data_IF_051054113517
#
_entry.id   IF_051054113517
#
_cell.length_a   1.000
_cell.length_b   1.000
_cell.length_c   1.000
_cell.angle_alpha   90.00
_cell.angle_beta   90.00
_cell.angle_gamma   90.00
#
_symmetry.space_group_name_H-M   'P 1'
#
loop_
_entity.id
_entity.type
_entity.pdbx_description
1 polymer ?
#
# COMPACT_ATOMS: atom_id res chain seq x y z
N UNK A 1 -47.62 45.91 0.92
CA UNK A 1 -46.85 46.02 1.12
C UNK A 1 -46.33 44.82 2.61
N UNK A 2 -44.87 43.93 2.76
CA UNK A 2 -44.62 42.81 2.85
C UNK A 2 -45.28 42.35 4.15
N UNK A 3 -45.83 40.80 3.72
CA UNK A 3 -46.11 40.39 4.63
C UNK A 3 -44.84 38.99 5.34
N UNK A 4 -44.58 39.26 6.47
CA UNK A 4 -43.72 39.37 7.75
C UNK A 4 -43.63 37.40 7.66
N UNK A 5 -42.89 36.36 7.24
CA UNK A 5 -43.10 35.02 7.39
C UNK A 5 -41.86 34.78 8.68
N UNK A 6 -42.89 34.02 9.38
CA UNK A 6 -42.12 33.52 11.03
C UNK A 6 -40.91 32.29 10.45
N UNK A 7 -40.21 32.28 11.30
CA UNK A 7 -39.25 31.24 11.39
C UNK A 7 -39.92 30.32 11.83
N UNK A 8 -39.60 28.78 11.00
CA UNK A 8 -40.08 27.55 11.55
C UNK A 8 -39.30 27.17 12.69
N UNK A 9 -40.23 26.31 13.56
CA UNK A 9 -39.89 25.60 15.05
C UNK A 9 -39.47 24.67 15.08
N UNK A 10 -38.14 24.42 15.25
CA UNK A 10 -37.40 23.12 15.35
C UNK A 10 -35.95 22.59 15.46
N UNK A 11 -35.03 23.55 14.46
CA UNK A 11 -33.66 23.57 13.84
C UNK A 11 -32.75 23.77 14.89
N UNK A 12 -33.08 24.30 15.94
CA UNK A 12 -31.63 24.72 16.66
C UNK A 12 -31.63 23.80 17.99
N UNK A 13 -32.81 23.06 18.18
CA UNK A 13 -32.28 21.99 19.01
C UNK A 13 -31.93 20.59 18.83
N UNK A 14 -31.64 20.09 17.78
CA UNK A 14 -30.99 19.32 16.80
C UNK A 14 -29.22 19.42 16.54
N UNK A 15 -29.00 20.64 16.12
CA UNK A 15 -27.79 21.40 15.52
C UNK A 15 -27.21 21.31 17.51
N UNK A 16 -27.85 21.96 18.62
CA UNK A 16 -27.27 21.74 19.87
C UNK A 16 -27.08 20.58 20.41
N UNK A 17 -27.66 19.58 20.21
CA UNK A 17 -27.45 18.36 20.66
C UNK A 17 -26.22 17.61 20.15
N UNK A 18 -26.21 17.25 18.57
CA UNK A 18 -24.77 17.01 17.78
C UNK A 18 -24.06 18.19 17.91
N UNK A 19 -23.95 19.14 18.61
CA UNK A 19 -22.85 20.04 18.78
C UNK A 19 -22.39 19.04 20.41
N UNK A 20 -23.07 19.01 21.75
CA UNK A 20 -22.91 18.96 22.76
C UNK A 20 -22.74 17.11 22.72
N UNK A 21 -23.48 16.13 21.79
CA UNK A 21 -22.63 14.69 21.65
C UNK A 21 -21.14 14.92 20.98
N UNK A 22 -21.01 15.72 20.12
CA UNK A 22 -19.51 16.36 19.69
C UNK A 22 -18.48 16.66 20.76
N UNK A 23 -19.27 17.28 21.32
CA UNK A 23 -17.89 17.90 22.92
C UNK A 23 -17.98 17.09 23.74
N UNK A 24 -18.55 16.16 23.86
CA UNK A 24 -18.84 14.59 25.02
C UNK A 24 -17.80 13.93 24.42
N UNK A 25 -18.03 13.33 23.30
CA UNK A 25 -16.96 12.33 22.53
C UNK A 25 -15.66 12.91 22.27
N UNK A 26 -15.34 14.21 22.24
CA UNK A 26 -14.04 14.67 22.14
C UNK A 26 -13.46 14.86 23.77
N UNK A 27 -14.62 14.81 24.55
CA UNK A 27 -13.89 14.91 25.72
C UNK A 27 -13.87 12.94 26.61
N UNK A 28 -14.67 12.32 26.43
CA UNK A 28 -14.65 10.89 26.52
C UNK A 28 -13.14 10.60 25.78
N UNK A 29 -12.74 10.88 24.52
CA UNK A 29 -11.00 10.65 23.92
C UNK A 29 -10.36 11.15 24.27
N UNK A 30 -10.60 12.71 24.97
CA UNK A 30 -9.32 12.92 25.87
C UNK A 30 -9.08 12.25 27.13
N UNK A 31 -9.72 11.95 27.81
CA UNK A 31 -10.06 11.11 29.14
C UNK A 31 -9.41 9.71 28.98
N UNK A 32 -9.99 8.45 27.39
CA UNK A 32 -9.18 7.74 27.66
C UNK A 32 -7.75 7.92 26.97
N UNK A 33 -7.40 9.03 26.01
CA UNK A 33 -6.10 9.02 25.97
C UNK A 33 -5.30 9.37 27.12
N UNK A 34 -5.68 10.28 28.31
CA UNK A 34 -4.66 10.86 29.72
C UNK A 34 -4.82 9.16 30.49
N UNK A 35 -5.80 8.43 30.74
CA UNK A 35 -6.03 7.45 31.64
C UNK A 35 -5.14 6.04 30.69
N UNK A 36 -4.95 5.88 29.03
CA UNK A 36 -3.90 5.22 28.21
C UNK A 36 -2.60 5.45 28.68
N UNK A 37 -2.27 7.19 28.83
CA UNK A 37 -0.87 7.26 28.93
C UNK A 37 -0.91 7.34 30.37
N UNK A 38 -1.61 7.31 31.59
CA UNK A 38 -1.41 7.15 33.01
C UNK A 38 -1.12 5.79 33.44
N UNK A 39 -1.54 4.76 32.17
CA UNK A 39 -0.98 3.15 32.82
C UNK A 39 0.01 3.15 32.30
N UNK A 40 0.56 3.13 31.05
CA UNK A 40 1.88 3.60 30.73
C UNK A 40 2.79 4.26 31.33
N UNK A 41 2.04 5.12 32.10
CA UNK A 41 3.21 6.16 32.98
C UNK A 41 3.29 5.18 34.33
N UNK A 42 2.52 4.08 34.42
CA UNK A 42 2.07 3.38 35.72
C UNK A 42 3.64 2.55 35.88
N UNK A 43 3.81 2.25 34.86
CA UNK A 43 5.24 1.06 34.32
C UNK A 43 6.49 2.29 35.22
N UNK A 44 6.30 3.16 35.05
CA UNK A 44 7.78 4.12 35.07
C UNK A 44 7.97 5.10 36.52
N UNK A 45 6.78 4.92 36.83
CA UNK A 45 6.24 5.29 38.51
C UNK A 45 7.45 4.64 39.12
N UNK A 46 6.46 3.23 39.00
CA UNK A 46 6.61 1.63 39.83
C UNK A 46 7.46 1.38 39.93
N UNK A 47 8.10 1.15 39.05
CA UNK A 47 10.06 0.76 38.84
C UNK A 47 10.11 1.71 38.54
N UNK A 48 11.58 2.27 39.66
CA UNK A 48 11.92 3.73 39.64
C UNK A 48 11.99 4.34 38.30
N UNK A 49 12.46 5.20 37.65
CA UNK A 49 12.82 5.71 36.55
C UNK A 49 14.34 5.75 36.28
N UNK A 50 14.55 4.47 36.21
CA UNK A 50 16.35 4.41 36.11
C UNK A 50 16.58 4.35 34.64
N UNK A 51 17.32 4.68 34.36
CA UNK A 51 18.57 4.09 32.57
C UNK A 51 18.97 2.96 32.90
N UNK A 52 18.72 2.38 32.09
CA UNK A 52 18.63 0.57 31.97
C UNK A 52 19.99 0.43 31.59
N UNK A 53 20.31 1.36 30.82
CA UNK A 53 21.62 0.99 29.25
C UNK A 53 22.38 2.11 29.36
N UNK A 54 23.54 1.93 28.77
CA UNK A 54 25.05 2.69 28.69
C UNK A 54 24.94 3.61 27.63
N UNK A 55 24.57 3.79 26.83
CA UNK A 55 24.29 4.82 25.47
C UNK A 55 22.89 5.87 26.12
N UNK A 56 21.81 5.69 26.41
CA UNK A 56 20.89 6.77 26.75
C UNK A 56 21.62 7.39 28.30
N UNK A 57 22.39 6.49 28.94
CA UNK A 57 23.39 7.44 29.74
C UNK A 57 24.04 8.83 29.19
N UNK A 58 24.86 8.55 28.46
CA UNK A 58 25.28 9.40 27.57
C UNK A 58 24.14 10.69 26.74
N UNK A 59 23.09 10.13 26.40
CA UNK A 59 22.37 10.77 25.83
C UNK A 59 21.58 11.67 26.60
N UNK A 60 21.20 11.34 28.07
CA UNK A 60 20.86 12.29 28.97
C UNK A 60 22.19 13.23 29.44
N UNK A 61 22.90 12.86 29.77
CA UNK A 61 23.96 13.87 30.15
C UNK A 61 24.47 15.07 29.00
N UNK A 62 24.00 14.67 27.83
CA UNK A 62 23.99 15.28 26.59
C UNK A 62 22.82 16.56 26.51
N UNK A 63 21.66 15.95 26.88
CA UNK A 63 20.55 16.53 27.26
C UNK A 63 20.61 17.33 28.16
N UNK A 64 20.90 16.89 29.60
CA UNK A 64 21.14 17.93 30.33
C UNK A 64 21.97 19.52 29.94
N UNK A 65 22.84 19.17 29.46
CA UNK A 65 23.62 20.01 28.82
C UNK A 65 23.04 21.19 28.11
N UNK A 66 22.37 20.65 27.04
CA UNK A 66 20.97 21.02 26.13
C UNK A 66 20.22 22.01 26.71
N UNK A 67 19.56 21.17 27.58
CA UNK A 67 18.55 22.27 28.89
C UNK A 67 19.22 23.22 29.97
N UNK A 68 20.43 23.06 30.07
CA UNK A 68 20.67 24.31 30.57
C UNK A 68 21.40 25.28 29.71
N UNK A 69 22.25 24.89 28.69
CA UNK A 69 23.43 26.12 27.72
C UNK A 69 22.86 26.30 27.03
N UNK A 70 21.38 26.03 26.38
CA UNK A 70 20.80 25.70 24.98
C UNK A 70 21.60 25.12 23.43
N UNK A 71 20.89 25.61 22.67
CA UNK A 71 21.20 24.76 21.23
C UNK A 71 22.62 25.29 21.12
N UNK A 72 22.83 26.67 21.04
CA UNK A 72 24.19 27.48 20.85
C UNK A 72 25.61 26.76 21.36
N UNK A 73 25.15 26.37 22.77
CA UNK A 73 26.24 26.51 23.57
C UNK A 73 26.36 24.49 23.20
N UNK A 74 25.38 24.19 23.02
CA UNK A 74 25.21 22.64 22.51
C UNK A 74 26.20 22.08 21.62
N UNK A 75 25.79 22.93 20.64
CA UNK A 75 26.35 22.80 18.89
C UNK A 75 28.05 22.82 19.03
N UNK A 76 28.10 24.12 19.59
CA UNK A 76 30.04 24.93 20.18
C UNK A 76 30.44 23.40 20.99
N UNK A 77 29.80 22.74 21.72
CA UNK A 77 30.01 21.80 22.57
C UNK A 77 31.14 21.00 22.64
N UNK A 78 32.74 21.67 23.11
CA UNK A 78 33.52 20.30 22.96
C UNK A 78 33.79 20.10 24.90
N UNK A 79 33.65 18.29 24.40
CA UNK A 79 33.96 17.77 25.95
C UNK A 79 35.12 17.00 25.31
N UNK A 80 35.65 17.67 26.57
CA UNK A 80 37.74 17.16 27.17
C UNK A 80 37.27 15.65 27.68
N UNK A 81 36.31 15.37 28.78
CA UNK A 81 36.23 14.13 29.31
C UNK A 81 35.98 12.90 28.34
N UNK A 82 35.84 13.03 26.82
CA UNK A 82 35.35 12.09 26.11
C UNK A 82 36.79 11.95 25.42
N UNK A 83 37.12 10.58 25.03
CA UNK A 83 38.30 10.44 23.94
C UNK A 83 39.66 11.55 24.53
N UNK A 84 40.15 11.03 25.86
CA UNK A 84 41.49 11.87 26.33
C UNK A 84 42.39 11.39 25.46
N UNK A 85 43.05 11.85 25.34
CA UNK A 85 43.46 13.58 25.11
C UNK A 85 42.69 14.11 23.89
N UNK A 86 42.41 13.87 23.25
CA UNK A 86 41.88 14.25 22.07
C UNK A 86 40.59 14.65 21.83
N UNK A 87 39.71 14.61 23.14
CA UNK A 87 38.47 15.61 22.98
C UNK A 87 37.03 14.98 22.19
N UNK A 88 36.15 15.58 22.43
CA UNK A 88 35.33 15.13 21.03
C UNK A 88 34.03 16.73 20.82
N UNK A 89 34.06 17.03 19.60
CA UNK A 89 33.09 17.67 19.17
C UNK A 89 32.03 17.59 19.71
N UNK A 90 30.85 17.61 20.59
CA UNK A 90 29.30 16.74 20.92
C UNK A 90 28.74 17.35 19.74
N UNK A 91 28.38 18.47 19.41
CA UNK A 91 27.25 19.02 18.51
C UNK A 91 26.99 18.77 16.84
N UNK A 92 28.78 18.57 16.38
CA UNK A 92 29.07 17.67 15.34
C UNK A 92 29.44 16.38 15.12
N UNK A 93 29.25 15.61 15.93
CA UNK A 93 29.23 14.20 16.24
C UNK A 93 27.99 13.27 17.21
N UNK A 94 27.47 13.84 17.80
CA UNK A 94 26.23 13.42 17.87
C UNK A 94 25.08 13.44 17.30
N UNK A 95 24.00 12.53 17.02
CA UNK A 95 22.59 12.62 16.54
C UNK A 95 21.99 13.23 16.57
N UNK A 96 21.47 14.21 16.78
CA UNK A 96 20.65 15.11 17.57
C UNK A 96 19.19 15.43 17.92
N UNK A 97 18.67 14.25 17.14
CA UNK A 97 17.35 14.12 16.99
C UNK A 97 16.52 13.69 18.47
N UNK A 98 17.49 12.83 18.67
CA UNK A 98 17.22 12.09 20.37
C UNK A 98 17.03 13.38 21.66
N UNK A 99 18.43 14.00 21.36
CA UNK A 99 18.60 15.11 22.22
C UNK A 99 17.79 16.44 22.01
N UNK A 100 17.85 16.95 21.05
CA UNK A 100 16.56 18.02 20.89
C UNK A 100 15.25 17.48 20.83
N UNK A 101 14.80 16.18 20.56
CA UNK A 101 13.26 15.98 21.08
C UNK A 101 13.06 15.74 22.56
N UNK A 102 14.47 14.94 23.09
CA UNK A 102 14.09 15.47 24.34
C UNK A 102 13.89 16.17 25.19
N UNK A 103 15.37 17.14 24.86
CA UNK A 103 15.57 19.08 25.13
C UNK A 103 14.25 19.93 25.08
N UNK A 104 13.37 19.80 24.05
CA UNK A 104 12.51 20.35 23.42
C UNK A 104 11.09 19.90 24.09
N UNK A 105 10.69 18.83 24.33
CA UNK A 105 9.39 17.76 25.04
C UNK A 105 9.85 18.67 26.71
N UNK A 106 10.96 18.55 27.24
CA UNK A 106 10.98 18.97 28.64
C UNK A 106 10.70 21.01 28.52
N UNK A 107 11.82 21.68 27.64
CA UNK A 107 11.13 23.50 27.61
C UNK A 107 9.70 23.05 27.62
N UNK A 108 8.89 22.16 26.48
CA UNK A 108 7.73 22.74 26.18
C UNK A 108 6.86 22.17 28.03
N UNK A 109 6.94 20.92 28.72
CA UNK A 109 6.72 20.97 29.57
C UNK A 109 7.06 21.81 30.91
N UNK A 110 8.15 21.95 30.94
CA UNK A 110 8.25 23.53 31.86
C UNK A 110 7.70 24.35 31.80
N UNK A 111 7.35 24.89 30.36
CA UNK A 111 6.45 25.79 30.15
C UNK A 111 5.00 26.19 30.19
N UNK A 112 5.02 24.96 30.87
CA UNK A 112 3.49 24.59 31.15
C UNK A 112 3.16 24.35 32.82
N UNK A 113 4.29 24.22 33.88
CA UNK A 113 4.65 24.05 34.71
C UNK A 113 4.22 23.03 35.04
N UNK A 114 4.70 21.64 34.65
CA UNK A 114 4.63 20.61 34.37
C UNK A 114 6.38 20.15 35.19
N UNK A 115 6.30 19.23 36.79
CA UNK A 115 7.45 19.25 36.91
C UNK A 115 8.19 18.06 37.01
N UNK A 116 8.82 17.42 35.78
CA UNK A 116 9.54 16.31 35.10
C UNK A 116 11.41 16.89 35.24
N UNK A 117 11.49 16.09 35.59
CA UNK A 117 13.20 15.56 35.72
C UNK A 117 13.33 15.64 33.54
N UNK A 118 14.66 16.32 33.36
CA UNK A 118 15.25 15.93 32.57
C UNK A 118 15.71 13.61 31.90
N UNK A 119 15.94 13.29 33.21
CA UNK A 119 15.76 11.83 32.98
C UNK A 119 14.71 11.28 32.64
N UNK A 120 12.98 11.85 33.23
CA UNK A 120 11.94 10.80 33.04
C UNK A 120 11.60 11.05 31.35
N UNK A 121 11.98 12.32 30.69
CA UNK A 121 11.33 13.01 29.45
C UNK A 121 12.66 12.06 28.27
N UNK A 122 13.55 11.75 28.64
CA UNK A 122 14.40 10.77 27.94
C UNK A 122 14.39 9.14 27.78
N UNK A 123 14.21 9.05 28.92
CA UNK A 123 13.63 7.44 29.23
C UNK A 123 12.19 7.03 28.44
N UNK A 124 11.59 7.82 28.61
CA UNK A 124 10.01 8.13 27.53
C UNK A 124 10.54 7.99 25.83
N UNK A 125 11.14 8.96 25.52
CA UNK A 125 11.49 9.15 24.35
C UNK A 125 12.42 7.89 23.95
N UNK A 126 13.52 6.97 24.63
CA UNK A 126 14.00 5.90 24.83
C UNK A 126 12.71 4.73 24.12
N UNK A 127 11.69 4.53 25.39
CA UNK A 127 10.96 3.76 25.13
C UNK A 127 9.81 3.94 24.07
N UNK A 128 9.29 5.14 23.85
CA UNK A 128 9.04 5.66 22.29
C UNK A 128 9.43 5.48 20.84
N UNK A 129 11.02 4.99 21.22
CA UNK A 129 11.73 4.98 20.08
C UNK A 129 11.75 3.38 19.61
N UNK A 130 12.27 2.78 20.90
CA UNK A 130 11.95 1.34 20.68
C UNK A 130 10.50 0.48 20.57
N UNK A 131 9.78 1.50 20.99
CA UNK A 131 8.08 0.17 20.81
C UNK A 131 7.34 1.12 19.88
N UNK A 132 7.56 2.24 19.54
CA UNK A 132 6.62 2.36 18.56
C UNK A 132 7.17 3.42 16.91
N UNK A 133 8.50 3.31 17.08
CA UNK A 133 9.57 3.73 15.97
C UNK A 133 10.44 2.76 15.04
N UNK A 134 10.60 1.34 16.11
CA UNK A 134 11.60 0.63 15.63
C UNK A 134 10.53 -0.36 15.11
N UNK A 135 10.11 -0.29 13.90
CA UNK A 135 8.97 -1.42 13.39
C UNK A 135 9.36 -1.27 11.86
N UNK A 136 10.35 -2.51 11.55
CA UNK A 136 11.00 -2.29 9.73
C UNK A 136 9.54 -2.59 8.81
N UNK A 137 9.43 -1.85 8.20
CA UNK A 137 8.00 -2.16 6.86
C UNK A 137 8.50 -3.08 5.56
N UNK A 138 9.65 -3.55 5.53
CA UNK A 138 9.71 -4.69 4.68
C UNK A 138 9.73 -5.90 4.81
N UNK A 139 10.34 -6.22 6.22
CA UNK A 139 10.13 -7.35 7.23
C UNK A 139 9.17 -7.04 7.89
N UNK A 140 7.93 -7.69 7.91
CA UNK A 140 6.71 -7.84 8.21
C UNK A 140 6.59 -9.03 9.83
N UNK A 141 6.25 -8.47 11.14
CA UNK A 141 6.20 -9.26 11.96
C UNK A 141 4.70 -9.10 12.81
N UNK A 142 4.36 -10.02 13.29
CA UNK A 142 3.11 -10.36 13.86
C UNK A 142 3.40 -11.10 14.97
N UNK A 143 2.49 -10.78 16.07
CA UNK A 143 3.01 -11.56 17.47
C UNK A 143 1.29 -12.03 17.34
N UNK A 144 1.26 -13.66 17.28
CA UNK A 144 0.21 -14.37 17.37
C UNK A 144 0.17 -15.25 19.07
N UNK A 145 -0.71 -15.74 19.54
CA UNK A 145 -0.52 -16.51 20.41
C UNK A 145 0.42 -17.59 20.64
N UNK A 146 0.29 -18.25 19.19
CA UNK A 146 1.40 -18.83 18.52
C UNK A 146 3.00 -18.69 18.82
N UNK A 147 3.22 -17.44 18.76
CA UNK A 147 4.48 -16.91 19.23
C UNK A 147 4.50 -15.43 17.80
N UNK A 148 5.80 -15.23 17.57
CA UNK A 148 6.26 -14.08 17.00
C UNK A 148 6.18 -14.70 15.28
N UNK A 149 5.73 -14.38 14.16
CA UNK A 149 5.49 -14.87 12.99
C UNK A 149 6.28 -13.43 12.18
N UNK A 150 7.40 -13.84 11.60
CA UNK A 150 7.87 -12.78 10.21
C UNK A 150 7.74 -13.16 8.96
N UNK A 151 6.65 -12.02 8.55
CA UNK A 151 6.18 -12.21 6.76
C UNK A 151 7.38 -11.52 6.06
N UNK A 152 8.35 -12.22 5.39
CA UNK A 152 9.79 -11.84 4.28
C UNK A 152 8.92 -12.02 2.45
N UNK A 153 8.20 -12.00 2.57
CA UNK A 153 6.94 -11.75 1.30
C UNK A 153 7.44 -11.05 0.17
N UNK A 154 8.20 -9.64 0.74
CA UNK A 154 8.25 -8.89 -0.32
C UNK A 154 9.76 -9.06 -1.05
N UNK A 155 10.89 -9.34 0.70
CA UNK A 155 12.23 -9.44 -0.26
C UNK A 155 12.04 -10.85 -0.79
N UNK A 156 11.35 -12.05 -0.84
CA UNK A 156 10.82 -13.39 -1.56
C UNK A 156 11.11 -12.71 -3.11
N UNK A 157 10.15 -11.76 -3.57
CA UNK A 157 8.91 -11.53 -4.41
C UNK A 157 10.18 -10.38 -5.21
N UNK A 158 10.64 -9.68 -4.79
CA UNK A 158 11.75 -8.87 -5.19
C UNK A 158 13.03 -9.81 -6.00
N UNK A 159 13.53 -10.61 -4.91
CA UNK A 159 14.29 -11.61 -5.55
C UNK A 159 14.19 -12.75 -6.31
N UNK A 160 12.86 -13.26 -6.18
CA UNK A 160 12.34 -13.67 -7.66
C UNK A 160 12.32 -13.01 -8.84
N UNK A 161 12.02 -11.43 -9.30
CA UNK A 161 12.15 -10.61 -10.30
C UNK A 161 13.28 -10.46 -10.43
N UNK A 162 14.49 -10.24 -9.56
CA UNK A 162 15.83 -10.37 -10.18
C UNK A 162 16.48 -11.35 -10.26
N UNK A 163 15.92 -12.65 -10.25
CA UNK A 163 16.99 -14.10 -10.85
C UNK A 163 16.71 -14.65 -12.07
N UNK A 164 15.01 -13.74 -12.01
CA UNK A 164 13.71 -15.14 -13.27
C UNK A 164 13.38 -14.13 -14.24
N UNK A 165 13.48 -12.54 -14.66
CA UNK A 165 13.24 -12.04 -14.97
C UNK A 165 14.39 -11.10 -16.36
N UNK A 166 14.38 -10.38 -17.22
CA UNK A 166 15.71 -9.77 -17.75
C UNK A 166 15.54 -8.55 -17.26
N UNK A 167 17.23 -7.76 -16.95
CA UNK A 167 16.87 -6.72 -16.84
C UNK A 167 16.29 -5.56 -17.34
N UNK A 168 15.97 -5.61 -18.94
CA UNK A 168 14.95 -4.90 -19.35
C UNK A 168 13.66 -4.78 -19.31
N UNK A 169 13.17 -5.84 -18.37
CA UNK A 169 12.12 -6.34 -18.37
C UNK A 169 10.93 -5.17 -17.68
N UNK A 170 10.00 -4.57 -18.26
CA UNK A 170 9.52 -3.49 -17.37
C UNK A 170 8.06 -3.99 -16.75
N UNK A 171 8.15 -3.67 -15.25
CA UNK A 171 7.28 -3.94 -14.25
C UNK A 171 6.54 -2.99 -13.92
N UNK A 172 5.25 -2.90 -14.05
CA UNK A 172 3.99 -2.22 -13.56
C UNK A 172 3.63 -2.33 -12.14
N UNK A 173 3.63 -1.90 -11.15
CA UNK A 173 2.69 -1.86 -9.93
C UNK A 173 1.97 -0.66 -9.29
N UNK A 174 1.68 -0.60 -8.42
CA UNK A 174 1.48 0.59 -7.38
C UNK A 174 2.26 1.89 -7.38
N UNK A 175 2.24 3.15 -7.22
CA UNK A 175 3.23 3.69 -7.23
C UNK A 175 4.48 4.03 -6.02
N UNK A 176 4.09 3.43 -4.54
CA UNK A 176 4.04 3.15 -3.59
C UNK A 176 5.34 2.04 -3.75
N UNK A 177 5.40 1.30 -4.57
CA UNK A 177 6.46 0.49 -4.67
C UNK A 177 7.12 0.51 -5.61
N UNK A 178 7.61 1.30 -6.06
CA UNK A 178 8.17 1.55 -7.52
C UNK A 178 9.35 1.56 -6.94
N UNK A 179 10.55 2.35 -6.03
CA UNK A 179 11.27 2.53 -5.56
C UNK A 179 12.17 1.12 -4.99
N UNK A 180 11.03 0.77 -4.01
CA UNK A 180 11.38 -0.69 -3.67
C UNK A 180 11.77 -1.94 -4.81
N UNK A 181 11.24 -1.90 -5.92
CA UNK A 181 11.34 -2.43 -7.04
C UNK A 181 12.74 -2.59 -7.88
N UNK A 182 12.37 -0.80 -8.02
CA UNK A 182 14.44 -0.78 -8.43
C UNK A 182 15.41 -0.93 -7.84
N UNK A 183 15.17 -0.71 -5.94
CA UNK A 183 16.64 -0.92 -5.25
C UNK A 183 16.43 -2.35 -4.92
N UNK A 184 15.57 -3.40 -4.95
CA UNK A 184 15.94 -4.51 -4.79
C UNK A 184 15.69 -5.47 -5.78
N UNK A 185 14.54 -5.53 -6.68
CA UNK A 185 14.63 -6.18 -7.79
C UNK A 185 15.37 -5.96 -9.28
N UNK A 186 16.05 -4.80 -9.07
CA UNK A 186 16.84 -3.63 -10.18
C UNK A 186 16.15 -3.72 -11.35
N UNK A 187 14.72 -3.90 -11.76
CA UNK A 187 14.17 -3.51 -12.35
C UNK A 187 13.61 -2.20 -13.22
N UNK A 188 13.36 -2.05 -14.49
CA UNK A 188 12.53 -1.02 -14.90
C UNK A 188 10.87 -0.99 -14.15
N UNK A 189 11.08 -0.04 -13.81
CA UNK A 189 9.57 0.50 -13.48
C UNK A 189 8.84 1.67 -14.24
N UNK A 190 7.10 1.82 -13.92
CA UNK A 190 6.64 2.61 -14.79
C UNK A 190 6.05 3.63 -14.43
N UNK A 191 6.20 3.60 -12.81
CA UNK A 191 6.05 4.11 -11.79
C UNK A 191 6.35 4.46 -10.31
N UNK A 192 6.60 5.41 -9.61
CA UNK A 192 7.32 5.33 -8.72
C UNK A 192 6.81 6.57 -7.50
N UNK A 193 7.48 6.82 -6.45
CA UNK A 193 6.73 8.06 -5.44
C UNK A 193 7.29 9.09 -5.50
N UNK A 194 8.41 9.16 -6.51
CA UNK A 194 8.72 10.44 -7.17
C UNK A 194 8.31 10.98 -8.73
N UNK A 195 7.02 10.14 -9.02
CA UNK A 195 6.77 10.37 -10.26
C UNK A 195 6.03 11.65 -10.45
N UNK A 196 6.62 12.64 -10.86
CA UNK A 196 6.19 13.98 -11.25
C UNK A 196 5.17 14.19 -12.21
N UNK A 197 4.71 12.97 -13.29
CA UNK A 197 3.62 12.81 -14.17
C UNK A 197 2.42 12.37 -13.72
N UNK A 198 1.47 12.91 -13.18
CA UNK A 198 0.02 12.82 -12.54
C UNK A 198 -0.74 11.76 -13.43
N UNK A 199 -0.77 12.35 -14.97
CA UNK A 199 -1.33 11.29 -15.89
C UNK A 199 -0.84 9.94 -15.92
N UNK A 200 0.49 9.58 -16.03
CA UNK A 200 1.11 8.54 -16.03
C UNK A 200 0.79 7.59 -14.56
N UNK A 201 0.92 8.04 -13.30
CA UNK A 201 0.12 7.44 -12.40
C UNK A 201 -1.47 7.40 -12.65
N UNK A 202 -2.17 8.31 -13.55
CA UNK A 202 -3.38 7.82 -13.78
C UNK A 202 -3.75 6.52 -15.23
N UNK A 203 -2.77 6.71 -15.81
CA UNK A 203 -3.11 5.19 -16.54
C UNK A 203 -2.75 4.31 -15.69
N UNK A 204 -1.37 4.63 -14.87
CA UNK A 204 -1.45 2.66 -14.49
C UNK A 204 -2.54 2.33 -13.62
N UNK A 205 -3.18 3.57 -12.95
CA UNK A 205 -4.76 3.66 -12.25
C UNK A 205 -5.87 2.82 -12.80
N UNK A 206 -6.10 3.95 -14.24
CA UNK A 206 -7.18 3.49 -15.13
C UNK A 206 -6.54 1.90 -15.16
N UNK A 207 -5.70 1.00 -15.70
CA UNK A 207 -5.79 -0.08 -16.26
C UNK A 207 -5.90 -0.64 -14.88
N UNK A 208 -5.72 -0.66 -13.78
CA UNK A 208 -5.71 -1.78 -12.98
C UNK A 208 -6.98 -1.48 -12.58
N UNK A 209 -7.81 -0.38 -12.60
CA UNK A 209 -9.55 -0.51 -12.64
C UNK A 209 -10.41 -0.94 -13.96
N UNK A 210 -9.76 -0.63 -14.85
CA UNK A 210 -10.00 -1.15 -16.30
C UNK A 210 -10.27 -3.10 -16.09
N UNK A 211 -11.58 -3.64 -16.93
CA UNK A 211 -11.68 -4.55 -16.96
C UNK A 211 -10.17 -5.69 -17.69
N UNK A 212 -10.33 -6.29 -17.62
CA UNK A 212 -8.57 -7.51 -17.81
C UNK A 212 -8.49 -6.97 -19.14
N UNK A 213 -9.03 -6.79 -20.37
CA UNK A 213 -8.73 -6.93 -21.76
C UNK A 213 -8.45 -5.79 -22.10
N UNK A 214 -9.16 -4.17 -21.51
CA UNK A 214 -8.75 -3.01 -21.83
C UNK A 214 -7.68 -2.47 -20.84
N UNK A 215 -7.06 -3.13 -19.42
CA UNK A 215 -5.80 -2.82 -18.90
C UNK A 215 -4.88 -3.78 -19.75
N UNK A 216 -4.80 -4.71 -20.31
CA UNK A 216 -3.81 -5.24 -21.01
C UNK A 216 -3.87 -3.91 -22.19
N UNK A 217 -4.39 -3.72 -23.41
CA UNK A 217 -3.90 -3.13 -23.73
C UNK A 217 -3.44 -1.83 -23.53
N UNK A 218 -3.74 -1.76 -22.33
CA UNK A 218 -3.25 -0.06 -21.96
C UNK A 218 -1.57 -0.83 -21.54
N UNK A 219 -1.26 -1.94 -20.79
CA UNK A 219 0.22 -2.28 -20.49
C UNK A 219 0.95 -2.37 -21.05
N UNK A 220 0.60 -3.11 -22.60
CA UNK A 220 0.64 -3.65 -23.57
C UNK A 220 1.27 -2.63 -24.77
N UNK A 221 1.00 -1.24 -24.56
CA UNK A 221 1.12 0.03 -25.28
C UNK A 221 2.11 0.93 -24.36
N UNK A 222 2.55 0.56 -23.08
CA UNK A 222 3.77 0.67 -22.21
C UNK A 222 4.31 -0.08 -22.25
N UNK A 223 4.65 -1.14 -22.83
CA UNK A 223 5.36 -2.44 -22.89
C UNK A 223 5.94 -3.20 -21.70
N UNK A 224 5.48 -2.97 -20.69
CA UNK A 224 5.42 -3.65 -19.68
C UNK A 224 4.86 -5.34 -19.62
N UNK A 225 6.11 -6.12 -19.36
CA UNK A 225 6.08 -7.46 -18.77
C UNK A 225 5.55 -8.03 -17.53
N UNK A 226 5.34 -7.82 -16.37
CA UNK A 226 5.10 -8.15 -15.44
C UNK A 226 4.01 -6.96 -14.65
N UNK A 227 3.21 -7.40 -13.82
CA UNK A 227 2.37 -6.88 -12.97
C UNK A 227 2.56 -7.49 -11.89
N UNK A 228 2.70 -6.28 -11.07
CA UNK A 228 3.00 -6.76 -9.28
C UNK A 228 1.63 -6.45 -8.84
N UNK A 229 1.48 -6.82 -8.02
CA UNK A 229 -0.44 -6.28 -7.11
C UNK A 229 0.26 -7.50 -5.70
N UNK A 230 -0.06 -6.39 -4.68
CA UNK A 230 0.57 -6.77 -2.91
C UNK A 230 -1.34 -7.32 -2.76
N UNK A 231 -1.08 -8.59 -2.27
CA UNK A 231 -2.73 -8.61 -1.69
C UNK A 231 -2.66 -9.08 0.00
N UNK A 232 -3.38 -9.04 0.64
CA UNK A 232 -2.99 -9.25 2.07
C UNK A 232 -4.05 -10.20 2.71
N UNK A 233 -4.93 -10.41 1.99
CA UNK A 233 -6.48 -11.28 2.66
C UNK A 233 -5.79 -12.32 3.05
N UNK A 234 -4.83 -13.09 2.84
CA UNK A 234 -5.09 -14.69 3.23
C UNK A 234 -4.03 -14.35 5.06
N UNK A 235 -2.81 -13.76 4.81
CA UNK A 235 -3.01 -13.05 6.67
C UNK A 235 -3.46 -12.18 7.06
N UNK A 236 -4.08 -11.71 6.65
CA UNK A 236 -4.72 -9.95 7.30
C UNK A 236 -4.10 -8.91 7.42
N UNK A 237 -2.92 -8.58 6.13
CA UNK A 237 -2.45 -7.74 5.99
C UNK A 237 -3.23 -6.63 5.25
N UNK A 238 -3.82 -5.30 6.20
CA UNK A 238 -4.47 -4.64 5.74
C UNK A 238 -4.17 -3.37 4.72
N UNK A 239 -2.71 -2.90 4.45
CA UNK A 239 -1.99 -2.16 3.81
C UNK A 239 -1.86 -2.47 2.16
N UNK A 240 -3.08 -3.86 1.91
CA UNK A 240 -2.77 -3.94 0.60
C UNK A 240 -3.97 -3.74 -0.69
N UNK A 241 -3.67 -3.66 -2.04
CA UNK A 241 -4.06 -2.75 -2.92
C UNK A 241 -5.38 -2.78 -3.27
N UNK A 242 -6.61 -3.68 -2.35
CA UNK A 242 -7.44 -3.64 -2.73
C UNK A 242 -8.14 -2.95 -1.74
N UNK A 243 -7.39 -2.30 -0.83
CA UNK A 243 -7.82 -1.02 0.20
C UNK A 243 -7.07 0.16 0.02
N UNK A 244 -6.35 0.40 -0.87
CA UNK A 244 -5.60 1.40 -1.79
C UNK A 244 -6.32 1.10 -3.74
N UNK A 245 -7.26 0.49 -3.33
CA UNK A 245 -7.90 0.68 -4.50
C UNK A 245 -8.55 1.89 -5.27
N UNK A 246 -9.18 2.54 -4.12
CA UNK A 246 -10.26 3.29 -4.54
C UNK A 246 -9.59 4.75 -4.97
N UNK A 247 -8.55 4.86 -4.29
CA UNK A 247 -6.97 5.58 -4.88
C UNK A 247 -6.53 5.96 -6.38
N UNK A 248 -6.70 4.72 -6.61
CA UNK A 248 -6.43 4.35 -8.32
C UNK A 248 -7.48 4.39 -9.07
N UNK A 249 -8.68 4.31 -8.65
CA UNK A 249 -10.03 4.75 -9.26
C UNK A 249 -10.14 6.28 -9.54
N UNK A 250 -10.09 7.06 -8.45
CA UNK A 250 -9.57 8.08 -8.00
C UNK A 250 -9.32 8.95 -9.21
N UNK A 251 -7.92 8.65 -8.82
CA UNK A 251 -6.82 9.24 -9.48
C UNK A 251 -6.75 8.78 -11.34
N UNK A 252 -6.92 7.72 -11.71
CA UNK A 252 -7.09 7.11 -12.70
C UNK A 252 -8.75 8.55 -13.65
N UNK A 253 -9.99 8.24 -12.85
CA UNK A 253 -10.99 8.99 -12.97
C UNK A 253 -10.77 10.22 -13.54
N UNK A 254 -9.87 11.10 -12.57
CA UNK A 254 -9.61 12.05 -12.45
C UNK A 254 -8.58 13.29 -13.84
N UNK A 255 -8.66 11.94 -14.36
CA UNK A 255 -7.57 12.06 -16.05
C UNK A 255 -8.66 11.80 -17.19
N UNK A 256 -9.26 10.58 -16.91
CA UNK A 256 -9.96 9.18 -18.08
C UNK A 256 -11.49 9.65 -17.26
N UNK A 257 -12.10 9.80 -17.58
CA UNK A 257 -13.34 10.53 -17.49
C UNK A 257 -14.49 8.76 -17.76
N UNK A 258 -14.12 8.08 -17.89
CA UNK A 258 -14.66 6.76 -18.54
C UNK A 258 -14.91 5.63 -17.38
N UNK A 259 -13.35 6.05 -16.13
CA UNK A 259 -13.84 5.22 -15.03
C UNK A 259 -14.34 6.00 -14.00
N UNK A 260 -15.52 5.88 -12.90
CA UNK A 260 -16.90 6.43 -12.15
C UNK A 260 -16.59 5.65 -11.19
N UNK A 261 -15.95 6.27 -9.92
CA UNK A 261 -15.83 5.69 -8.88
C UNK A 261 -17.17 5.09 -7.94
N UNK A 262 -18.64 6.17 -8.50
CA UNK A 262 -19.42 5.38 -8.33
C UNK A 262 -20.17 3.76 -9.22
N UNK A 263 -18.97 3.27 -9.84
CA UNK A 263 -19.37 2.05 -10.85
C UNK A 263 -18.83 0.94 -9.71
N UNK A 264 -17.74 1.52 -8.93
CA UNK A 264 -17.42 0.65 -8.15
C UNK A 264 -17.89 0.20 -6.55
N UNK A 265 -18.93 1.49 -6.34
CA UNK A 265 -19.54 1.41 -4.93
C UNK A 265 -20.91 0.97 -5.05
N UNK A 266 -21.22 0.13 -4.06
CA UNK A 266 -23.05 -0.31 -4.16
C UNK A 266 -23.46 0.54 -2.80
N UNK A 267 -24.79 1.05 -3.56
CA UNK A 267 -25.37 1.64 -2.00
C UNK A 267 -24.13 3.08 -1.40
N UNK A 268 -23.10 3.29 -1.99
CA UNK A 268 -21.96 4.14 -1.33
C UNK A 268 -21.14 3.15 -0.71
N UNK A 269 -20.97 2.35 -0.64
CA UNK A 269 -20.15 0.86 0.45
C UNK A 269 -19.55 0.32 -0.44
N UNK A 270 -18.35 0.35 -0.49
CA UNK A 270 -17.06 -0.54 -1.26
C UNK A 270 -17.46 -1.84 -0.78
N UNK A 271 -17.22 -2.58 -1.36
CA UNK A 271 -17.28 -4.13 -1.27
C UNK A 271 -16.83 -4.88 -2.04
N UNK A 272 -16.48 -6.42 -1.80
CA UNK A 272 -15.51 -7.21 -2.19
C UNK A 272 -16.48 -8.86 -2.51
N UNK A 273 -17.42 -8.33 -1.47
CA UNK A 273 -18.88 -10.00 -1.34
C UNK A 273 -19.44 -10.42 -2.31
N UNK A 274 -20.52 -10.84 -2.25
CA UNK A 274 -21.26 -11.38 -3.59
C UNK A 274 -22.20 -10.03 -3.98
N UNK A 275 -21.96 -9.05 -2.93
CA UNK A 275 -23.58 -7.95 -2.92
C UNK A 275 -22.26 -6.86 -3.64
N UNK A 276 -21.22 -7.06 -4.03
CA UNK A 276 -20.22 -6.20 -4.87
C UNK A 276 -20.73 -5.61 -6.30
N UNK A 277 -20.44 -4.26 -6.92
CA UNK A 277 -20.75 -4.00 -7.96
C UNK A 277 -19.87 -5.41 -9.12
N UNK A 278 -20.94 -5.64 -10.32
CA UNK A 278 -20.48 -5.85 -11.30
C UNK A 278 -18.98 -5.38 -12.02
N UNK A 279 -18.85 -4.21 -11.67
CA UNK A 279 -17.90 -3.52 -12.26
C UNK A 279 -16.67 -3.61 -11.37
N UNK A 280 -16.90 -3.86 -9.96
CA UNK A 280 -15.85 -4.13 -9.20
C UNK A 280 -15.18 -5.49 -8.90
N UNK A 281 -16.44 -6.45 -9.08
CA UNK A 281 -16.17 -8.18 -9.30
C UNK A 281 -15.13 -8.59 -11.02
N UNK A 282 -15.24 -7.78 -12.16
CA UNK A 282 -14.87 -8.07 -13.03
C UNK A 282 -13.78 -6.51 -13.31
N UNK A 283 -13.03 -5.50 -12.62
CA UNK A 283 -11.87 -5.20 -12.88
C UNK A 283 -10.09 -5.76 -12.43
N UNK A 284 -9.86 -5.16 -13.25
CA UNK A 284 -8.30 -6.01 -13.45
C UNK A 284 -7.80 -6.63 -11.96
N UNK A 285 -7.54 -5.12 -11.13
CA UNK A 285 -7.51 -5.73 -9.78
C UNK A 285 -7.85 -6.64 -8.68
N UNK A 286 -9.35 -7.23 -8.87
CA UNK A 286 -9.80 -7.96 -7.91
C UNK A 286 -10.04 -9.48 -8.87
N UNK A 287 -9.49 -9.23 -10.10
CA UNK A 287 -8.97 -10.76 -10.77
C UNK A 287 -7.86 -10.80 -10.22
N UNK A 288 -6.45 -10.29 -9.89
CA UNK A 288 -5.23 -10.29 -9.61
C UNK A 288 -5.00 -10.49 -8.83
N UNK A 289 -5.63 -9.86 -7.39
CA UNK A 289 -5.72 -10.37 -5.95
C UNK A 289 -6.11 -11.55 -5.87
N UNK A 290 -7.42 -12.20 -6.00
CA UNK A 290 -8.21 -13.43 -5.64
C UNK A 290 -7.94 -14.34 -6.47
N UNK A 291 -7.39 -14.50 -7.90
CA UNK A 291 -7.10 -15.64 -8.61
C UNK A 291 -6.87 -16.96 -8.12
N UNK A 292 -7.83 -17.75 -7.87
CA UNK A 292 -7.43 -18.65 -7.43
C UNK A 292 -7.65 -18.85 -5.87
N UNK A 293 -7.51 -17.97 -5.09
CA UNK A 293 -7.70 -18.00 -3.64
C UNK A 293 -8.83 -18.89 -2.69
N UNK A 294 -9.65 -19.37 -3.61
CA UNK A 294 -10.80 -20.29 -3.08
C UNK A 294 -10.32 -21.20 -3.13
N UNK A 295 -8.98 -21.90 -3.75
CA UNK A 295 -8.17 -23.11 -3.29
C UNK A 295 -7.88 -23.25 -1.98
N UNK A 296 -7.35 -21.64 -1.44
CA UNK A 296 -6.83 -22.15 0.09
C UNK A 296 -7.87 -22.78 0.80
N UNK A 297 -8.86 -22.27 1.21
CA UNK A 297 -9.63 -22.57 2.48
C UNK A 297 -11.18 -23.53 1.98
N UNK A 298 -11.08 -23.25 0.46
CA UNK A 298 -12.36 -23.84 -0.22
C UNK A 298 -13.19 -22.63 -0.43
N UNK A 299 -13.43 -21.41 0.15
CA UNK A 299 -14.35 -20.68 0.75
C UNK A 299 -13.77 -19.47 -0.10
N UNK A 300 -12.56 -19.13 -0.10
CA UNK A 300 -11.90 -17.57 -0.58
C UNK A 300 -12.80 -16.39 0.81
N UNK A 301 -12.20 -16.94 1.92
CA UNK A 301 -12.45 -15.92 2.59
C UNK A 301 -11.63 -14.99 3.23
N UNK A 302 -12.01 -13.46 2.97
CA UNK A 302 -10.26 -12.51 3.14
C UNK A 302 -10.57 -11.82 4.40
N UNK A 303 -9.70 -11.90 5.18
CA UNK A 303 -8.87 -11.93 6.40
C UNK A 303 -9.41 -10.48 6.69
N UNK A 304 -8.51 -9.57 6.18
CA UNK A 304 -8.77 -7.95 5.84
C UNK A 304 -10.03 -7.85 5.72
N UNK A 305 -11.02 -7.53 5.04
CA UNK A 305 -12.01 -7.22 5.00
C UNK A 305 -13.63 -7.98 5.65
N UNK A 306 -13.48 -9.35 6.39
CA UNK A 306 -13.89 -10.31 7.16
C UNK A 306 -15.02 -10.65 6.31
N UNK A 307 -14.80 -11.06 5.09
CA UNK A 307 -15.79 -11.54 4.27
C UNK A 307 -15.88 -12.43 2.69
N UNK A 308 -16.13 -13.46 2.57
CA UNK A 308 -16.51 -14.16 1.64
C UNK A 308 -16.54 -13.28 0.20
N UNK A 309 -15.31 -13.72 -0.72
CA UNK A 309 -15.57 -12.65 -1.96
C UNK A 309 -16.80 -13.23 -2.99
N UNK A 310 -17.33 -12.32 -3.72
CA UNK A 310 -18.05 -12.59 -4.08
C UNK A 310 -18.00 -13.48 -5.85
N UNK A 311 -17.07 -12.88 -6.30
CA UNK A 311 -16.81 -14.02 -7.54
C UNK A 311 -15.59 -14.90 -7.58
N UNK A 312 -15.71 -16.25 -6.80
CA UNK A 312 -14.97 -17.21 -6.37
C UNK A 312 -14.02 -17.81 -7.55
N UNK A 313 -14.66 -18.38 -8.79
CA UNK A 313 -14.27 -18.97 -10.10
C UNK A 313 -13.95 -17.80 -11.15
N UNK A 314 -12.98 -17.93 -11.68
CA UNK A 314 -12.51 -16.83 -12.75
C UNK A 314 -11.19 -17.29 -13.59
N UNK A 315 -11.21 -17.06 -15.11
CA UNK A 315 -9.74 -17.48 -15.68
C UNK A 315 -9.13 -16.15 -16.36
N UNK A 316 -7.95 -15.78 -16.16
CA UNK A 316 -7.20 -15.11 -16.63
C UNK A 316 -6.72 -15.84 -18.54
N UNK A 317 -7.25 -14.66 -18.53
CA UNK A 317 -7.35 -14.60 -20.31
C UNK A 317 -5.97 -13.83 -21.48
N UNK A 318 -5.66 -13.13 -19.98
CA UNK A 318 -4.58 -11.87 -21.37
C UNK A 318 -3.19 -11.94 -20.03
N UNK A 319 -3.25 -12.07 -18.49
CA UNK A 319 -2.45 -12.38 -17.75
C UNK A 319 -1.96 -14.17 -17.28
N UNK A 320 -0.44 -14.31 -17.04
CA UNK A 320 -0.31 -15.52 -16.07
C UNK A 320 0.17 -15.01 -15.43
N UNK A 321 -0.18 -15.88 -14.20
CA UNK A 321 0.61 -15.78 -12.34
C UNK A 321 1.68 -16.71 -13.07
N UNK A 322 3.15 -15.94 -12.43
CA UNK A 322 4.14 -16.49 -12.51
C UNK A 322 4.80 -16.94 -11.47
N UNK A 323 4.22 -16.13 -10.44
CA UNK A 323 5.01 -16.02 -9.07
C UNK A 323 4.10 -15.81 -7.80
N UNK A 324 3.82 -16.55 -6.99
CA UNK A 324 2.96 -15.60 -5.59
C UNK A 324 3.64 -16.58 -4.37
N UNK A 325 3.87 -15.21 -3.62
CA UNK A 325 4.72 -15.76 -2.35
C UNK A 325 4.39 -16.80 -1.39
N UNK A 326 5.21 -16.74 -0.02
CA UNK A 326 5.01 -17.89 0.45
C UNK A 326 3.25 -18.11 1.05
N UNK A 327 3.01 -16.28 1.69
CA UNK A 327 1.83 -15.88 2.30
C UNK A 327 1.09 -15.38 1.58
N UNK A 328 1.18 -15.51 0.43
CA UNK A 328 0.24 -14.75 -1.12
C UNK A 328 -0.11 -13.34 -0.74
N UNK A 329 0.98 -12.63 -0.19
CA UNK A 329 1.07 -11.04 -0.03
C UNK A 329 1.58 -11.01 -1.27
N UNK A 330 2.52 -11.03 -2.06
CA UNK A 330 3.32 -10.56 -3.39
C UNK A 330 2.89 -11.31 -4.39
N UNK A 331 1.53 -10.98 -5.78
CA UNK A 331 1.61 -11.77 -6.65
C UNK A 331 1.81 -11.08 -8.18
N UNK A 332 2.74 -11.85 -8.78
CA UNK A 332 3.44 -11.57 -9.81
C UNK A 332 2.56 -11.70 -11.18
N UNK A 333 2.03 -11.33 -12.16
CA UNK A 333 1.67 -11.76 -13.34
C UNK A 333 2.82 -11.64 -14.35
N UNK A 334 2.40 -12.24 -15.35
CA UNK A 334 2.97 -11.70 -16.55
C UNK A 334 2.43 -11.50 -17.42
N UNK A 335 2.05 -10.56 -18.67
CA UNK A 335 1.16 -10.20 -19.81
C UNK A 335 1.48 -10.97 -20.88
N UNK A 336 0.54 -12.14 -21.36
CA UNK A 336 0.34 -12.83 -22.61
C UNK A 336 0.42 -12.27 -23.90
N UNK A 337 1.39 -12.71 -24.51
CA UNK A 337 1.54 -12.49 -26.24
C UNK A 337 0.29 -12.16 -26.62
N UNK A 338 0.30 -11.05 -27.68
CA UNK A 338 -1.06 -11.24 -28.57
C UNK A 338 -0.92 -12.63 -29.66
N UNK A 339 -2.14 -13.13 -29.69
CA UNK A 339 -2.24 -13.79 -30.61
C UNK A 339 -1.95 -13.73 -31.65
N UNK A 340 -0.56 -14.16 -32.49
CA UNK A 340 -0.71 -14.04 -33.80
C UNK A 340 -2.16 -14.37 -34.44
N UNK A 341 -3.00 -13.68 -35.12
CA UNK A 341 -4.07 -13.98 -36.06
C UNK A 341 -3.52 -14.70 -37.28
N UNK A 342 -2.79 -15.20 -37.28
CA UNK A 342 -2.82 -15.35 -38.72
C UNK A 342 -3.74 -16.68 -39.12
N UNK A 343 -5.27 -16.06 -39.02
CA UNK A 343 -6.82 -16.93 -39.34
C UNK A 343 -6.96 -16.52 -41.07
N UNK A 344 -5.81 -17.02 -41.94
CA UNK A 344 -6.20 -16.72 -42.92
C UNK A 344 -7.86 -17.25 -43.44
N UNK A 345 -8.70 -16.71 -43.41
CA UNK A 345 -10.08 -17.11 -43.96
C UNK A 345 -9.79 -17.64 -45.27
N UNK A 346 -8.94 -18.92 -45.85
CA UNK A 346 -9.48 -19.75 -46.61
C UNK A 346 -10.95 -20.05 -47.24
N UNK A 347 -11.76 -19.06 -47.96
CA UNK A 347 -12.66 -19.13 -48.31
C UNK A 347 -12.58 -20.41 -49.05
N UNK A 348 -13.14 -21.52 -48.97
CA UNK A 348 -13.42 -22.76 -49.70
C UNK A 348 -13.69 -22.44 -51.17
N UNK A 349 -13.63 -21.71 -52.17
CA UNK A 349 -14.04 -21.35 -53.26
C UNK A 349 -14.37 -23.15 -53.99
N UNK A 350 -15.54 -23.06 -53.86
CA UNK A 350 -16.11 -24.53 -54.51
C UNK A 350 -16.11 -24.26 -56.18
N UNK A 351 -15.51 -24.42 -56.33
CA UNK A 351 -15.05 -24.66 -57.64
C UNK A 351 -16.39 -25.46 -58.33
N UNK A 352 -17.60 -24.97 -58.83
CA UNK A 352 -18.73 -25.59 -59.66
C UNK A 352 -18.33 -26.00 -61.05
N UNK A 353 -17.32 -27.82 -61.72
CA UNK A 353 -17.70 -28.07 -62.41
C UNK A 353 -18.25 -28.53 -62.81
N UNK A 354 -19.46 -27.71 -63.41
CA UNK A 354 -21.43 -27.77 -64.24
C UNK A 354 -20.55 -28.29 -65.80
N UNK A 355 -20.59 -29.84 -65.99
CA UNK A 355 -20.59 -30.27 -67.31
C UNK A 355 -21.72 -31.18 -67.31
N UNK A 356 -22.61 -31.16 -67.65
CA UNK A 356 -23.58 -32.39 -68.05
C UNK A 356 -22.84 -32.95 -69.06
N UNK A 357 -23.16 -33.91 -69.68
CA UNK A 357 -23.19 -34.89 -70.53
C UNK A 357 -23.82 -34.20 -72.09
N UNK A 358 -23.05 -34.74 -73.41
CA UNK A 358 -23.24 -34.84 -74.29
C UNK A 358 -22.34 -36.20 -74.72
N UNK A 359 -22.49 -37.29 -75.63
CA UNK A 359 -22.13 -38.56 -75.67
C UNK A 359 -21.77 -37.46 -77.94
N UNK A 360 -21.06 -38.13 -78.34
CA UNK A 360 -20.73 -38.63 -79.69
C UNK A 360 -19.58 -39.36 -80.19
N UNK A 361 -19.82 -40.27 -81.13
CA UNK A 361 -18.84 -40.95 -81.79
C UNK A 361 -17.43 -40.65 -82.44
N UNK A 362 -16.72 -41.25 -82.74
CA UNK A 362 -15.66 -41.43 -84.00
C UNK A 362 -14.50 -40.66 -83.98
N UNK A 363 -12.67 -41.17 -83.88
CA UNK A 363 -12.50 -41.10 -84.82
C UNK A 363 -10.60 -41.40 -84.28
N UNK A 364 -10.69 -42.70 -85.40
CA UNK A 364 -9.40 -43.22 -85.20
C UNK A 364 -8.07 -42.05 -85.28
N UNK A 365 -7.09 -42.03 -84.63
CA UNK A 365 -5.71 -41.50 -84.28
C UNK A 365 -5.10 -42.54 -85.94
N UNK A 366 -4.57 -42.04 -86.56
CA UNK A 366 -3.27 -42.62 -86.99
C UNK A 366 -2.06 -42.34 -86.32
N UNK A 367 -1.22 -43.13 -85.92
CA UNK A 367 0.44 -43.09 -85.53
C UNK A 367 -0.04 -42.76 -83.88
N UNK A 368 0.81 -43.99 -83.48
CA UNK A 368 1.27 -44.76 -82.18
C UNK A 368 0.14 -44.63 -81.25
#
# INVERSE_FOLDING_TARGET
MATLESPPPGTSSSAMRNAFGTVLSALILLLIGVLAFSIRLFSVIKYESVIHEFDPYFNYRVTQFLSKNGIYEFWNWFDDRTWYPLGRVIGGTVYPGLTLTAGTIWWALNAINIPLSVETVCIHCVWAAAEAYSAPSIVLTSQSRDGLHVFDDFRESYAWLSHNTDVDDKVASWWDYGYQTTAMANRTVIVDNNTWNNTHIATVGTAMSSPEKAAWEIFNSLDVKYVLVVFGGLIGYPSDDINKFLWMVRIGGGVFPHIKEADYLRDGNYRIDSEATPTMLNCLMYKLSYYRFVETDGKGYDRVRRTEIGKKNFKLTHFEEVFTSHHWMVRIYKLKPQKNRIRGRAKKLKLKTSSGLDSKAAKKNPWI
#
